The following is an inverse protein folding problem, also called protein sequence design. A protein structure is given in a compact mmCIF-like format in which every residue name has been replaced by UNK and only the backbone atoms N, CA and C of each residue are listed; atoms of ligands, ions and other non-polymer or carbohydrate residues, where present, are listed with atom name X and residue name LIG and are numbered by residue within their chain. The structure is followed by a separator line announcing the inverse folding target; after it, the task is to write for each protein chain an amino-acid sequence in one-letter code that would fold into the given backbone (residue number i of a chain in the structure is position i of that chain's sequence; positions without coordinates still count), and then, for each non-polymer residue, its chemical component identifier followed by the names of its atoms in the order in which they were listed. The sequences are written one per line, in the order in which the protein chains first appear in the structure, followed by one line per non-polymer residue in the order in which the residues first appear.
data_IF_124533374143
#
_entry.id   IF_124533374143
#
_cell.length_a   1.000
_cell.length_b   1.000
_cell.length_c   1.000
_cell.angle_alpha   90.00
_cell.angle_beta   90.00
_cell.angle_gamma   90.00
#
_symmetry.space_group_name_H-M   'P 1'
#
loop_
_entity.id
_entity.type
_entity.pdbx_description
1 polymer ?
#
# COMPACT_ATOMS: atom_id res chain seq x y z
N UNK A 1 -61.01 53.25 8.88
CA UNK A 1 -60.06 52.70 8.08
C UNK A 1 -58.41 52.82 8.50
N UNK A 2 -57.48 51.76 9.12
CA UNK A 2 -56.51 51.99 9.79
C UNK A 2 -55.41 51.59 8.56
N UNK A 3 -54.19 52.04 8.78
CA UNK A 3 -53.41 52.24 7.47
C UNK A 3 -51.94 51.63 8.05
N UNK A 4 -52.18 51.67 9.16
CA UNK A 4 -50.97 51.53 10.26
C UNK A 4 -50.55 49.88 10.07
N UNK A 5 -51.18 48.98 9.11
CA UNK A 5 -50.96 47.67 8.93
C UNK A 5 -50.22 47.34 8.16
N UNK A 6 -49.91 47.73 6.79
CA UNK A 6 -50.04 47.86 5.76
C UNK A 6 -48.13 47.59 5.44
N UNK A 7 -47.67 48.55 6.19
CA UNK A 7 -45.84 49.32 6.31
C UNK A 7 -45.59 47.91 6.63
N UNK A 8 -45.76 47.41 7.59
CA UNK A 8 -44.80 46.56 8.93
C UNK A 8 -44.62 45.48 7.98
N UNK A 9 -45.25 44.81 6.85
CA UNK A 9 -44.90 43.86 6.08
C UNK A 9 -43.90 44.04 5.14
N UNK A 10 -43.78 44.75 4.76
CA UNK A 10 -42.80 45.14 3.43
C UNK A 10 -41.11 45.13 3.86
N UNK A 11 -40.58 45.24 5.19
CA UNK A 11 -39.28 45.38 6.18
C UNK A 11 -38.61 44.01 6.05
N UNK A 12 -39.67 42.82 6.26
CA UNK A 12 -38.91 41.81 6.96
C UNK A 12 -39.11 40.66 5.70
N UNK A 13 -38.63 40.98 4.35
CA UNK A 13 -38.36 39.92 3.58
C UNK A 13 -37.28 40.27 2.63
N UNK A 14 -35.87 40.99 3.12
CA UNK A 14 -34.63 40.68 2.84
C UNK A 14 -34.00 40.55 3.81
N UNK A 15 -33.82 38.64 4.04
CA UNK A 15 -32.77 38.08 4.38
C UNK A 15 -32.22 37.37 3.22
N UNK A 16 -30.77 37.71 3.20
CA UNK A 16 -30.40 36.88 2.07
C UNK A 16 -29.69 35.47 2.37
N UNK A 17 -30.15 34.75 0.92
CA UNK A 17 -30.00 32.86 1.73
C UNK A 17 -28.93 32.95 2.10
N UNK A 18 -28.43 32.46 3.25
CA UNK A 18 -27.38 32.14 3.80
C UNK A 18 -26.38 31.26 2.31
N UNK A 19 -25.79 31.58 1.72
CA UNK A 19 -24.64 30.48 1.53
C UNK A 19 -24.99 29.39 1.75
N UNK A 20 -25.96 28.17 1.49
CA UNK A 20 -25.88 27.05 2.06
C UNK A 20 -23.99 26.44 1.97
N UNK A 21 -23.55 26.85 2.84
CA UNK A 21 -21.89 26.31 2.55
C UNK A 21 -22.03 25.07 2.25
N UNK A 22 -21.22 24.44 1.44
CA UNK A 22 -21.10 23.42 0.43
C UNK A 22 -20.64 22.28 1.71
N UNK A 23 -22.15 21.71 2.40
CA UNK A 23 -21.61 19.99 2.65
C UNK A 23 -20.42 19.63 2.73
N UNK A 24 -19.16 20.30 2.77
CA UNK A 24 -18.00 19.20 2.39
C UNK A 24 -17.99 18.16 2.58
N UNK A 25 -18.56 16.88 1.66
CA UNK A 25 -18.85 15.92 2.00
C UNK A 25 -17.76 15.43 2.23
N UNK A 26 -17.12 15.11 3.44
CA UNK A 26 -15.38 14.83 3.46
C UNK A 26 -15.42 13.41 4.52
N UNK A 27 -17.22 13.11 4.89
CA UNK A 27 -16.65 11.79 5.15
C UNK A 27 -16.13 10.17 4.63
N UNK A 28 -16.17 10.44 3.36
CA UNK A 28 -14.79 9.56 2.97
C UNK A 28 -13.63 10.11 2.26
N UNK A 29 -13.08 10.74 3.22
CA UNK A 29 -11.59 10.64 3.38
C UNK A 29 -11.78 9.43 2.42
N UNK A 30 -11.12 9.61 1.21
CA UNK A 30 -10.33 8.19 0.09
C UNK A 30 -9.50 7.87 1.18
N UNK A 31 -9.85 6.56 1.99
CA UNK A 31 -8.55 5.93 2.56
C UNK A 31 -8.01 4.83 1.83
N UNK A 32 -7.40 6.00 1.15
CA UNK A 32 -6.18 5.30 0.16
C UNK A 32 -5.44 4.78 0.65
N UNK A 33 -4.68 2.99 1.08
CA UNK A 33 -4.73 2.16 1.62
C UNK A 33 -2.84 3.18 2.00
N UNK A 34 -2.62 3.78 3.00
CA UNK A 34 -1.92 4.91 3.75
C UNK A 34 -0.87 4.62 3.09
N UNK A 35 -0.35 5.62 2.29
CA UNK A 35 0.94 6.35 1.72
C UNK A 35 2.31 5.43 2.29
N UNK A 36 2.29 5.23 3.42
CA UNK A 36 3.04 4.73 4.75
C UNK A 36 3.75 2.75 3.92
N UNK A 37 2.30 2.46 4.20
CA UNK A 37 2.42 0.76 3.85
C UNK A 37 2.47 0.79 2.45
N UNK A 38 2.07 1.19 1.37
CA UNK A 38 2.52 1.32 -0.06
C UNK A 38 4.20 1.47 -0.15
N UNK A 39 4.79 2.07 0.87
CA UNK A 39 5.83 2.32 1.01
C UNK A 39 6.89 1.04 1.17
N UNK A 40 6.17 0.44 2.59
CA UNK A 40 6.71 -0.50 3.21
C UNK A 40 6.51 -1.71 2.67
N UNK A 41 5.66 -1.93 1.84
CA UNK A 41 5.49 -3.03 0.96
C UNK A 41 6.49 -2.77 -0.15
N UNK A 42 6.76 -2.03 -0.48
CA UNK A 42 7.62 -2.12 -1.72
C UNK A 42 9.17 -2.20 -1.07
N UNK A 43 9.72 -1.47 0.03
CA UNK A 43 10.97 -1.99 0.77
C UNK A 43 11.18 -3.12 1.01
N UNK A 44 9.86 -3.82 1.70
CA UNK A 44 9.86 -4.86 2.05
C UNK A 44 9.95 -6.01 0.63
N UNK A 45 9.71 -5.58 -0.41
CA UNK A 45 9.69 -6.59 -1.36
C UNK A 45 11.36 -6.76 -2.17
N UNK A 46 11.49 -5.70 -1.90
CA UNK A 46 13.55 -4.89 -2.63
C UNK A 46 14.26 -6.00 -1.05
N UNK A 47 14.14 -5.65 0.00
CA UNK A 47 14.57 -6.12 1.04
C UNK A 47 15.10 -8.04 1.08
N UNK A 48 13.36 -7.93 0.90
CA UNK A 48 13.01 -9.72 0.86
C UNK A 48 13.89 -9.71 -0.37
N UNK A 49 13.83 -9.21 -0.99
CA UNK A 49 15.05 -9.69 -2.97
C UNK A 49 16.44 -10.10 -2.26
N UNK A 50 17.01 -8.70 -1.44
CA UNK A 50 18.60 -9.10 -1.20
C UNK A 50 19.07 -10.11 -0.07
N UNK A 51 17.70 -10.92 0.66
CA UNK A 51 18.14 -11.66 1.51
C UNK A 51 17.98 -13.53 1.17
N UNK A 52 17.27 -13.39 0.13
CA UNK A 52 16.88 -14.66 -0.79
C UNK A 52 18.37 -14.57 -1.97
N UNK A 53 18.63 -13.87 -2.15
CA UNK A 53 19.67 -13.79 -3.27
C UNK A 53 20.69 -14.21 -2.32
N UNK A 54 21.42 -13.37 -1.20
CA UNK A 54 22.63 -13.47 -0.32
C UNK A 54 22.38 -15.04 -0.20
N UNK A 55 20.82 -15.48 0.71
CA UNK A 55 20.85 -17.04 1.33
C UNK A 55 21.25 -18.02 0.34
N UNK A 56 20.67 -17.91 -0.51
CA UNK A 56 21.09 -18.56 -2.20
C UNK A 56 22.37 -18.94 -2.26
N UNK A 57 23.01 -17.46 -2.66
CA UNK A 57 24.65 -17.45 -2.99
C UNK A 57 25.16 -18.34 -1.55
N UNK A 58 24.90 -18.33 -0.28
CA UNK A 58 25.40 -19.15 0.78
C UNK A 58 25.28 -20.22 0.66
N UNK A 59 23.66 -20.95 0.47
CA UNK A 59 23.48 -22.12 0.34
C UNK A 59 24.78 -22.84 -0.85
N UNK A 60 25.17 -22.06 -2.32
CA UNK A 60 25.64 -22.87 -3.25
C UNK A 60 27.38 -22.48 -2.92
N UNK A 61 27.31 -21.71 -1.39
CA UNK A 61 29.46 -21.89 -0.66
C UNK A 61 28.81 -22.37 0.17
N UNK A 62 27.94 -23.21 0.23
CA UNK A 62 28.05 -24.48 1.86
C UNK A 62 27.83 -23.35 2.85
N UNK A 63 27.72 -22.66 3.26
CA UNK A 63 28.10 -21.18 4.28
C UNK A 63 27.67 -22.21 5.67
N UNK A 64 27.00 -23.49 5.70
CA UNK A 64 26.62 -24.13 6.76
C UNK A 64 27.41 -25.68 6.73
N UNK A 65 28.06 -25.94 6.02
CA UNK A 65 29.14 -27.19 6.04
C UNK A 65 27.88 -28.43 5.50
N UNK A 66 26.74 -28.01 5.27
CA UNK A 66 25.65 -29.17 5.03
C UNK A 66 25.36 -29.58 3.25
N UNK A 67 25.66 -28.70 2.59
CA UNK A 67 24.96 -27.98 1.61
C UNK A 67 25.61 -29.01 0.52
N UNK A 68 26.19 -29.74 0.74
CA UNK A 68 27.54 -30.83 0.13
C UNK A 68 28.21 -31.63 0.85
N UNK A 69 28.30 -33.59 0.62
CA UNK A 69 28.70 -34.08 1.19
C UNK A 69 30.37 -33.98 0.62
N UNK A 70 30.93 -35.15 1.28
CA UNK A 70 32.54 -34.74 1.26
C UNK A 70 32.29 -35.78 -0.15
N UNK A 71 31.36 -36.01 -1.06
CA UNK A 71 31.80 -36.30 -2.57
C UNK A 71 31.34 -35.43 -3.13
N UNK A 72 30.77 -34.00 -2.92
CA UNK A 72 30.36 -32.94 -3.51
C UNK A 72 28.80 -32.94 -3.83
N UNK A 73 28.28 -33.77 -3.59
CA UNK A 73 27.13 -34.51 -4.09
C UNK A 73 25.93 -32.83 -3.29
N UNK A 74 24.80 -32.38 -3.56
CA UNK A 74 24.12 -31.92 -2.81
C UNK A 74 23.29 -32.43 -2.14
N UNK A 75 23.20 -32.13 -1.02
CA UNK A 75 22.43 -33.10 0.03
C UNK A 75 20.84 -33.14 0.13
N UNK A 76 19.87 -33.45 0.94
CA UNK A 76 18.62 -33.30 1.20
C UNK A 76 18.45 -31.79 1.71
N UNK A 77 19.41 -31.10 2.29
CA UNK A 77 19.35 -29.55 2.75
C UNK A 77 19.22 -29.37 2.48
N UNK A 78 20.49 -28.97 1.37
CA UNK A 78 20.23 -27.88 0.12
C UNK A 78 19.05 -28.12 -0.64
N UNK A 79 18.03 -29.44 -1.07
CA UNK A 79 17.33 -29.11 -1.78
C UNK A 79 16.34 -28.78 -1.01
N UNK A 80 15.95 -29.25 0.23
CA UNK A 80 14.88 -28.37 0.90
C UNK A 80 15.38 -26.99 1.07
N UNK A 81 16.49 -26.29 1.28
CA UNK A 81 16.34 -24.60 1.76
C UNK A 81 16.40 -23.95 0.65
N UNK A 82 16.64 -24.61 -1.06
CA UNK A 82 16.57 -24.67 -2.50
C UNK A 82 15.26 -23.99 -2.66
N UNK A 83 14.70 -24.90 -2.32
CA UNK A 83 13.14 -24.91 -2.75
C UNK A 83 12.18 -24.44 -1.57
N UNK A 84 12.20 -23.87 -0.22
CA UNK A 84 12.39 -22.68 -0.18
C UNK A 84 12.64 -21.50 0.11
N UNK A 85 13.62 -21.31 -0.06
CA UNK A 85 13.96 -19.63 -1.02
C UNK A 85 13.64 -19.26 -1.63
N UNK A 86 13.60 -20.42 -2.90
CA UNK A 86 12.97 -20.01 -4.74
C UNK A 86 11.11 -19.56 -4.38
N UNK A 87 10.64 -20.51 -3.48
CA UNK A 87 8.73 -20.01 -2.85
C UNK A 87 8.70 -18.91 -2.39
N UNK A 88 9.78 -18.86 -1.59
CA UNK A 88 9.54 -17.34 -0.39
C UNK A 88 9.97 -16.23 -1.26
N UNK A 89 10.61 -16.75 -2.01
CA UNK A 89 11.53 -15.22 -2.98
C UNK A 89 10.36 -14.87 -4.12
N UNK A 90 9.25 -16.21 -4.83
CA UNK A 90 7.78 -15.94 -5.27
C UNK A 90 6.92 -15.52 -4.92
N UNK A 91 6.79 -15.55 -3.37
CA UNK A 91 5.82 -14.95 -2.35
C UNK A 91 5.62 -13.74 -2.08
N UNK A 92 7.40 -13.51 -1.76
CA UNK A 92 7.59 -11.77 -1.78
C UNK A 92 7.49 -11.08 -3.07
N UNK A 93 8.16 -11.58 -4.08
CA UNK A 93 7.79 -11.25 -5.38
C UNK A 93 6.11 -10.47 -5.69
N UNK A 94 5.42 -11.70 -5.18
CA UNK A 94 4.40 -11.20 -5.94
C UNK A 94 3.66 -10.21 -4.98
N UNK A 95 3.89 -10.18 -3.51
CA UNK A 95 3.48 -9.01 -2.69
C UNK A 95 4.18 -7.79 -3.40
N UNK A 96 5.20 -7.88 -3.58
CA UNK A 96 6.03 -6.69 -4.00
C UNK A 96 5.33 -6.16 -5.13
N UNK A 97 4.98 -7.00 -5.82
CA UNK A 97 4.00 -6.44 -6.92
C UNK A 97 2.70 -6.03 -7.08
N UNK A 98 1.63 -6.81 -5.74
CA UNK A 98 0.70 -6.09 -5.26
C UNK A 98 1.14 -4.31 -5.08
N UNK A 99 2.25 -4.41 -4.34
CA UNK A 99 2.06 -3.19 -3.53
C UNK A 99 2.80 -2.19 -4.55
N UNK A 100 3.30 -3.11 -5.64
CA UNK A 100 3.56 -1.85 -6.73
C UNK A 100 2.78 -1.24 -7.30
N UNK A 101 1.95 -1.95 -7.81
CA UNK A 101 0.78 -1.70 -8.12
C UNK A 101 -0.46 -0.65 -7.56
N UNK A 102 -0.40 -1.04 -6.82
CA UNK A 102 -1.01 -0.34 -5.39
C UNK A 102 -0.46 1.25 -5.72
N UNK A 103 0.25 1.22 -5.43
CA UNK A 103 1.16 3.00 -5.22
C UNK A 103 0.73 3.22 -6.88
N UNK A 104 1.05 2.81 -7.75
CA UNK A 104 0.64 3.06 -9.47
C UNK A 104 -0.44 3.32 -10.00
N UNK A 105 -1.63 2.88 -9.67
CA UNK A 105 -2.83 3.04 -9.63
C UNK A 105 -3.34 4.52 -9.03
N UNK A 106 -2.43 5.07 -7.71
CA UNK A 106 -2.91 6.17 -6.89
C UNK A 106 -2.10 7.57 -7.68
N UNK A 107 -1.28 6.96 -8.16
CA UNK A 107 -0.20 8.18 -9.35
C UNK A 107 -1.28 8.71 -10.10
N UNK A 108 -1.75 7.81 -11.08
CA UNK A 108 -2.59 8.05 -11.91
C UNK A 108 -4.03 8.65 -11.97
N UNK A 109 -4.76 8.72 -10.73
CA UNK A 109 -5.59 9.23 -10.07
C UNK A 109 -5.15 11.04 -9.73
N UNK A 110 -3.98 11.35 -10.05
CA UNK A 110 -3.37 12.75 -8.91
C UNK A 110 -2.60 13.05 -9.81
N UNK A 111 -2.53 13.03 -11.09
CA UNK A 111 -2.00 13.52 -12.34
C UNK A 111 -3.64 14.14 -13.13
#
# INVERSE_FOLDING_TARGET
MDTDGMTRRVYRQDSPPRASRPERGGDTEPMKLSRPVSWFLLAFGVWSWFIWITFVKNLWKDGSGLAFDDAGDPTAYFWVHLLLAITSFLLGTAVGVIGFRGVRALRDRTA
#
